data_IF_300522595612
#
_entry.id   IF_300522595612
#
_cell.length_a   1.000
_cell.length_b   1.000
_cell.length_c   1.000
_cell.angle_alpha   90.00
_cell.angle_beta   90.00
_cell.angle_gamma   90.00
#
_symmetry.space_group_name_H-M   'P 1'
#
loop_
_entity.id
_entity.type
_entity.pdbx_description
1 polymer ?
#
# COMPACT_ATOMS: atom_id res chain seq x y z
N UNK A 1 5.78 18.85 9.07
CA UNK A 1 5.75 17.28 9.20
C UNK A 1 6.26 16.74 9.47
N UNK A 2 6.40 15.47 10.12
CA UNK A 2 7.75 14.64 10.34
C UNK A 2 7.88 13.66 9.42
N UNK A 3 9.07 13.57 9.04
CA UNK A 3 9.50 12.58 8.21
C UNK A 3 8.61 11.29 8.53
N UNK A 4 8.00 9.89 7.80
CA UNK A 4 7.79 9.05 8.12
C UNK A 4 9.13 7.97 8.44
N UNK A 5 9.12 7.29 9.57
CA UNK A 5 10.11 6.25 9.70
C UNK A 5 9.62 5.02 8.66
N UNK A 6 10.19 5.24 7.56
CA UNK A 6 9.84 4.06 6.38
C UNK A 6 10.42 2.80 6.96
N UNK A 7 11.23 2.86 8.07
CA UNK A 7 12.11 0.89 8.87
C UNK A 7 10.89 0.48 9.61
N UNK A 8 10.49 1.28 10.52
CA UNK A 8 9.09 1.19 11.53
C UNK A 8 8.03 0.80 10.88
N UNK A 9 7.42 1.41 9.72
CA UNK A 9 6.25 1.68 8.71
C UNK A 9 6.47 0.22 8.28
N UNK A 10 7.37 -0.22 7.26
CA UNK A 10 7.30 -1.13 6.46
C UNK A 10 7.42 -2.36 7.57
N UNK A 11 7.98 -2.69 8.53
CA UNK A 11 8.10 -3.82 9.66
C UNK A 11 6.90 -4.16 10.27
N UNK A 12 5.95 -3.19 10.36
CA UNK A 12 4.86 -3.14 10.88
C UNK A 12 3.75 -3.80 9.34
N UNK A 13 3.77 -3.10 8.62
CA UNK A 13 3.17 -3.50 7.26
C UNK A 13 3.34 -4.68 7.15
N UNK A 14 4.74 -5.55 6.95
CA UNK A 14 5.37 -6.51 6.68
C UNK A 14 4.68 -8.03 6.66
N UNK A 15 4.28 -8.14 8.15
CA UNK A 15 3.00 -9.35 8.29
C UNK A 15 2.09 -9.26 7.20
N UNK A 16 1.04 -8.21 7.01
CA UNK A 16 0.16 -8.23 5.48
C UNK A 16 0.24 -8.88 4.62
N UNK A 17 1.68 -9.03 3.86
CA UNK A 17 1.98 -9.39 2.69
C UNK A 17 1.93 -10.74 2.06
N UNK A 18 1.32 -11.98 3.78
CA UNK A 18 0.63 -12.93 3.59
C UNK A 18 -0.79 -13.20 2.72
N UNK A 19 -1.49 -11.93 2.84
CA UNK A 19 -2.65 -11.88 2.98
C UNK A 19 -2.92 -12.23 1.05
N UNK A 20 -3.93 -13.32 0.93
CA UNK A 20 -4.28 -13.65 -0.32
C UNK A 20 -5.01 -12.69 -1.53
N UNK A 21 -4.49 -11.01 -1.14
CA UNK A 21 -5.15 -9.99 -1.62
C UNK A 21 -4.54 -9.91 -2.68
N UNK A 22 -5.59 -9.09 -4.03
CA UNK A 22 -5.31 -8.15 -5.07
C UNK A 22 -4.62 -6.38 -4.46
N UNK A 23 -4.21 -6.00 -5.41
CA UNK A 23 -3.85 -4.90 -5.64
C UNK A 23 -4.92 -3.68 -5.02
N UNK A 24 -6.04 -3.83 -5.21
CA UNK A 24 -7.35 -3.01 -4.55
C UNK A 24 -7.54 -3.82 -3.01
N UNK A 25 -7.46 -4.62 -2.60
CA UNK A 25 -7.90 -5.19 -1.32
C UNK A 25 -6.56 -4.96 -0.51
N UNK A 26 -5.36 -4.92 -0.77
CA UNK A 26 -4.16 -4.73 -0.42
C UNK A 26 -3.68 -3.15 0.48
N UNK A 27 -4.40 -2.38 -0.67
CA UNK A 27 -4.51 -1.06 -0.43
C UNK A 27 -5.61 -0.65 0.58
N UNK A 28 -6.53 -1.48 0.03
CA UNK A 28 -7.83 -0.86 0.96
C UNK A 28 -7.53 -1.00 2.55
N UNK A 29 -6.70 -2.74 3.06
CA UNK A 29 -6.33 -2.85 4.63
C UNK A 29 -5.40 -2.08 4.63
N UNK A 30 -4.13 -2.13 3.90
CA UNK A 30 -3.40 -0.75 4.38
C UNK A 30 -3.20 0.73 4.97
N UNK A 31 -4.38 1.20 3.57
CA UNK A 31 -5.41 2.54 3.79
C UNK A 31 -6.03 2.61 5.50
N UNK A 32 -6.96 1.61 5.42
CA UNK A 32 -7.57 1.33 6.47
C UNK A 32 -6.73 1.62 7.67
N UNK A 33 -5.60 1.06 8.18
CA UNK A 33 -4.69 1.01 9.20
C UNK A 33 -3.80 2.81 9.14
N UNK A 34 -3.35 2.74 7.79
CA UNK A 34 -3.03 4.13 8.03
C UNK A 34 -3.80 5.27 8.49
N UNK A 35 -4.84 5.20 8.47
CA UNK A 35 -5.83 6.22 8.61
C UNK A 35 -6.48 5.73 10.38
N UNK A 36 -6.62 4.53 10.40
CA UNK A 36 -6.33 4.43 12.44
C UNK A 36 -5.08 4.84 12.84
N UNK A 37 -3.93 5.30 12.52
CA UNK A 37 -2.80 5.67 13.15
C UNK A 37 -2.86 6.84 12.90
N UNK A 38 -3.50 7.51 11.97
CA UNK A 38 -3.55 9.03 11.73
C UNK A 38 -2.77 9.27 10.59
N UNK A 39 -1.99 8.72 10.16
CA UNK A 39 -0.80 8.72 9.08
C UNK A 39 -1.26 8.93 7.46
N UNK A 40 -1.03 10.31 7.59
CA UNK A 40 -1.32 10.93 6.12
C UNK A 40 -0.66 10.07 5.01
N UNK A 41 -1.95 9.83 3.66
CA UNK A 41 -1.11 8.94 2.71
C UNK A 41 -2.51 9.17 1.69
N UNK A 42 -1.99 8.58 0.27
CA UNK A 42 -3.63 8.41 -0.37
C UNK A 42 -2.92 7.29 -0.52
N UNK A 43 -4.95 6.72 -1.07
CA UNK A 43 -5.09 5.07 -1.42
C UNK A 43 -5.16 5.67 -3.07
N UNK A 44 -4.23 5.63 -4.11
CA UNK A 44 -4.11 5.86 -5.24
C UNK A 44 -4.78 4.53 -6.19
N UNK A 45 -5.39 4.43 -7.17
CA UNK A 45 -5.39 3.94 -8.54
C UNK A 45 -4.71 4.55 -9.75
N UNK A 46 -4.23 3.77 -10.15
CA UNK A 46 -3.77 4.04 -12.06
C UNK A 46 -3.02 3.22 -12.50
N UNK A 47 -1.75 3.75 -13.25
CA UNK A 47 -1.04 3.19 -14.10
C UNK A 47 0.54 2.24 -13.44
N UNK A 48 0.64 1.74 -13.80
CA UNK A 48 2.58 1.45 -13.49
C UNK A 48 3.10 0.93 -14.48
N UNK A 49 4.44 1.74 -14.82
CA UNK A 49 4.94 1.53 -15.82
C UNK A 49 6.46 1.55 -15.27
N UNK A 50 7.14 -0.05 -15.82
CA UNK A 50 9.09 -0.21 -14.75
C UNK A 50 9.16 -0.20 -16.11
N UNK A 51 10.62 0.46 -16.36
CA UNK A 51 12.07 0.31 -17.48
C UNK A 51 11.68 -1.78 -17.39
N UNK A 52 12.20 -1.72 -18.57
CA UNK A 52 12.34 -3.14 -19.39
C UNK A 52 11.63 -4.12 -18.83
N UNK A 53 10.53 -4.31 -18.04
CA UNK A 53 9.64 -4.97 -17.70
C UNK A 53 8.38 -4.81 -17.72
N UNK A 54 7.95 -3.48 -18.39
CA UNK A 54 6.91 -3.43 -18.89
C UNK A 54 5.68 -2.57 -18.49
N UNK A 55 4.53 -2.50 -18.57
CA UNK A 55 3.40 -1.87 -17.63
C UNK A 55 2.06 -2.10 -17.68
N UNK A 56 1.60 -1.73 -16.45
CA UNK A 56 0.31 -2.34 -15.84
C UNK A 56 -1.19 -1.29 -16.20
N UNK A 57 -2.22 -1.56 -16.78
CA UNK A 57 -2.84 -0.05 -17.22
C UNK A 57 -3.74 0.15 -15.87
N UNK A 58 -4.24 -0.73 -15.02
CA UNK A 58 -5.04 -0.62 -13.47
C UNK A 58 -4.18 -1.28 -12.45
N UNK A 59 -3.91 -0.41 -11.64
CA UNK A 59 -3.06 -0.98 -10.47
C UNK A 59 -3.22 -0.07 -9.30
N UNK A 60 -3.14 -0.53 -8.30
CA UNK A 60 -3.75 0.02 -6.75
C UNK A 60 -1.93 0.39 -6.00
N UNK A 61 -2.07 1.27 -4.89
CA UNK A 61 -0.85 1.51 -4.50
C UNK A 61 -1.07 2.62 -3.34
N UNK A 62 -0.29 2.67 -2.30
CA UNK A 62 -0.48 4.18 -1.12
C UNK A 62 0.65 5.09 -2.05
N UNK A 63 0.47 6.17 -1.43
CA UNK A 63 1.47 7.20 -2.08
C UNK A 63 1.69 7.99 -0.49
N UNK A 64 2.84 8.30 -0.18
CA UNK A 64 3.20 9.07 0.67
C UNK A 64 2.88 10.68 0.23
N UNK A 65 3.05 11.95 1.14
CA UNK A 65 3.59 13.17 0.87
C UNK A 65 5.08 13.55 0.47
N UNK A 66 5.69 12.99 1.13
CA UNK A 66 7.07 12.52 0.75
C UNK A 66 7.69 11.73 -0.17
N UNK A 67 6.94 11.28 -0.87
CA UNK A 67 7.13 10.50 -2.68
C UNK A 67 7.20 8.75 -2.28
N UNK A 68 7.60 8.46 -0.84
CA UNK A 68 7.55 6.83 -0.73
C UNK A 68 6.28 6.51 -1.34
N UNK A 69 6.59 4.97 -1.60
CA UNK A 69 5.03 4.42 -2.26
C UNK A 69 5.48 3.04 -1.33
N UNK A 70 4.12 2.79 -0.87
CA UNK A 70 4.04 1.62 -0.72
C UNK A 70 3.03 0.56 -1.43
N UNK A 71 3.22 -0.65 -2.28
CA UNK A 71 3.03 -1.38 -3.05
C UNK A 71 3.53 -2.82 -2.46
N UNK A 72 2.68 -3.71 -2.57
CA UNK A 72 2.78 -5.20 -1.87
C UNK A 72 2.23 -5.99 -3.11
N UNK A 73 1.49 -5.33 -4.79
CA UNK A 73 1.07 -6.42 -5.06
C UNK A 73 1.61 -6.07 -6.56
N UNK A 74 2.53 -5.07 -7.04
CA UNK A 74 3.46 -4.85 -8.29
C UNK A 74 3.73 -6.37 -9.24
N UNK A 75 4.25 -7.36 -7.80
CA UNK A 75 5.09 -8.13 -8.16
C UNK A 75 3.82 -9.24 -8.95
N UNK A 76 2.80 -9.23 -8.51
CA UNK A 76 1.72 -10.15 -8.99
C UNK A 76 1.83 -10.08 -11.03
N UNK A 77 1.88 -8.99 -11.03
CA UNK A 77 1.11 -8.27 -12.55
C UNK A 77 2.25 -8.52 -13.79
N UNK A 78 3.71 -7.80 -12.92
CA UNK A 78 5.16 -7.80 -13.18
C UNK A 78 6.28 -8.10 -12.88
N UNK A 79 5.95 -9.18 -12.20
CA UNK A 79 6.95 -10.09 -12.19
C UNK A 79 7.98 -9.70 -10.53
N UNK A 80 8.81 -10.59 -10.51
CA UNK A 80 10.00 -10.73 -9.21
C UNK A 80 10.36 -9.05 -9.21
N UNK A 81 10.53 -8.66 -10.28
CA UNK A 81 11.85 -7.47 -10.75
C UNK A 81 10.74 -6.31 -10.64
N UNK A 82 9.84 -6.45 -10.03
CA UNK A 82 8.95 -5.24 -9.84
C UNK A 82 9.20 -4.43 -8.04
N UNK A 83 8.82 -3.60 -8.09
CA UNK A 83 9.23 -2.89 -6.73
C UNK A 83 8.53 -4.26 -5.42
N UNK A 84 8.31 -3.69 -4.35
CA UNK A 84 8.16 -4.70 -3.26
C UNK A 84 7.47 -3.48 -1.83
N UNK A 85 6.78 -3.59 -1.19
CA UNK A 85 6.59 -3.05 0.33
C UNK A 85 7.06 -1.93 0.34
N UNK A 86 7.17 -1.21 0.71
CA UNK A 86 7.51 0.61 1.53
C UNK A 86 8.87 0.84 0.76
N UNK A 87 8.87 1.67 -0.25
CA UNK A 87 10.52 2.31 -0.98
C UNK A 87 9.86 3.64 -1.82
N UNK A 88 11.34 4.39 -1.91
CA UNK A 88 11.50 5.43 -2.55
C UNK A 88 10.99 5.25 -4.76
N UNK A 89 10.56 5.19 -5.52
CA UNK A 89 10.21 5.15 -6.75
C UNK A 89 12.23 5.05 -7.37
N UNK A 90 12.81 3.81 -7.62
CA UNK A 90 13.83 4.29 -8.63
C UNK A 90 13.56 5.21 -9.59
N UNK A 91 14.74 5.66 -10.38
CA UNK A 91 14.58 6.53 -11.73
C UNK A 91 13.89 5.22 -13.03
N UNK A 92 12.98 5.97 -13.22
CA UNK A 92 12.31 5.64 -14.91
C UNK A 92 10.99 5.00 -14.14
N UNK A 93 10.97 4.55 -12.83
CA UNK A 93 9.43 3.53 -12.19
C UNK A 93 8.60 4.65 -12.29
N UNK A 94 7.73 4.70 -12.84
CA UNK A 94 6.63 5.67 -12.97
C UNK A 94 5.28 5.27 -12.50
N UNK A 95 4.69 5.54 -10.99
CA UNK A 95 3.44 5.69 -10.73
C UNK A 95 2.76 7.00 -11.31
N UNK A 96 1.38 6.59 -11.83
CA UNK A 96 0.37 7.66 -12.83
C UNK A 96 -0.72 7.49 -12.15
N UNK A 97 -1.09 8.81 -10.89
CA UNK A 97 -2.29 8.19 -10.50
C UNK A 97 -3.49 8.89 -11.63
N UNK A 98 -4.03 8.15 -11.38
CA UNK A 98 -5.85 8.22 -12.29
C UNK A 98 -6.84 8.89 -11.51
N UNK A 99 -7.36 8.45 -10.12
CA UNK A 99 -7.30 8.94 -8.65
C UNK A 99 -7.21 8.20 -7.36
N UNK A 100 -8.35 8.04 -6.61
CA UNK A 100 -8.48 7.52 -5.40
C UNK A 100 -9.41 6.41 -4.92
N UNK A 101 -9.00 5.36 -4.57
CA UNK A 101 -9.91 4.61 -3.79
C UNK A 101 -10.62 5.55 -2.86
N UNK A 102 -12.14 4.80 -2.61
CA UNK A 102 -12.93 5.40 -1.62
C UNK A 102 -12.69 4.81 -0.55
N UNK A 103 -12.16 5.62 0.90
CA UNK A 103 -11.86 5.18 2.13
C UNK A 103 -12.93 5.91 3.29
N UNK A 104 -12.96 5.67 4.44
CA UNK A 104 -12.50 4.37 4.70
C UNK A 104 -13.08 3.30 4.32
N UNK A 105 -12.55 2.30 4.07
CA UNK A 105 -14.11 1.20 3.60
C UNK A 105 -14.33 0.59 5.76
N UNK A 106 -15.92 -0.18 5.49
CA UNK A 106 -16.10 -0.37 6.45
C UNK A 106 -15.54 -1.34 7.18
N UNK A 107 -15.60 -1.73 8.65
CA UNK A 107 -14.65 -2.77 9.82
C UNK A 107 -15.17 -3.94 9.41
N UNK A 108 -16.25 -3.95 8.50
CA UNK A 108 -16.48 -5.83 8.08
C UNK A 108 -15.67 -5.94 6.63
N UNK A 109 -15.57 -5.26 5.94
CA UNK A 109 -14.76 -5.32 4.62
C UNK A 109 -13.44 -5.64 5.33
N UNK A 110 -12.77 -4.36 5.86
CA UNK A 110 -11.72 -4.64 6.67
C UNK A 110 -11.57 -6.00 7.09
N UNK A 111 -12.40 -6.53 7.97
CA UNK A 111 -11.94 -8.26 8.62
C UNK A 111 -12.81 -8.74 7.44
N UNK A 112 -13.29 -9.14 6.56
CA UNK A 112 -13.48 -9.94 5.56
C UNK A 112 -11.95 -10.30 5.03
N UNK A 113 -10.94 -8.92 4.52
CA UNK A 113 -9.95 -9.10 3.72
C UNK A 113 -9.08 -9.30 4.80
N UNK A 114 -8.67 -9.24 5.98
CA UNK A 114 -7.51 -8.75 6.43
C UNK A 114 -7.37 -10.25 7.58
N UNK A 115 -8.90 -11.00 8.26
CA UNK A 115 -9.07 -12.26 8.49
C UNK A 115 -9.45 -12.22 10.00
N UNK A 116 -9.00 -10.51 10.40
CA UNK A 116 -9.45 -10.29 12.02
C UNK A 116 -9.72 -9.22 12.00
N UNK A 117 -10.01 -8.71 13.31
CA UNK A 117 -10.71 -6.90 13.45
C UNK A 117 -9.91 -6.12 13.05
N UNK A 118 -10.17 -4.54 13.07
CA UNK A 118 -8.90 -3.48 13.00
C UNK A 118 -8.36 -3.31 13.85
N UNK A 119 -9.67 -3.38 15.16
CA UNK A 119 -8.53 -3.22 16.65
C UNK A 119 -7.48 -4.36 16.86
N UNK A 120 -7.44 -5.35 16.35
CA UNK A 120 -6.86 -7.08 16.37
C UNK A 120 -5.33 -6.23 15.96
N UNK A 121 -5.14 -6.13 14.76
CA UNK A 121 -4.04 -5.17 14.58
C UNK A 121 -3.09 -4.67 15.56
N UNK A 122 -1.92 -4.58 15.45
CA UNK A 122 -0.94 -3.91 16.70
C UNK A 122 -1.19 -2.63 16.29
N UNK A 123 -0.73 -1.79 17.16
CA UNK A 123 -1.16 -0.31 17.00
C UNK A 123 1.06 -0.13 16.10
N UNK A 124 1.34 1.15 15.56
CA UNK A 124 2.27 1.00 15.07
C UNK A 124 3.71 0.96 16.81
N UNK A 125 3.07 2.20 16.96
CA UNK A 125 4.13 2.30 18.17
C UNK A 125 3.57 1.78 19.09
N UNK A 126 3.19 0.51 18.90
CA UNK A 126 3.14 -0.28 20.73
C UNK A 126 2.24 -0.03 21.80
N UNK A 127 1.47 0.92 21.42
CA UNK A 127 0.12 1.42 22.06
C UNK A 127 -1.21 0.75 22.63
#
# INVERSE_FOLDING_TARGET
MAAIDVQALSQWLAPLDVLPLECDGMTRVISALLLRECIEHRACHGALRLPHVGDIGLHCWIQFPDGVVCDYRARMWLGKDAPHGLFHPEPGVVYEAHGELGQPIPPLIFRVLAGCEIADYPSLDGR
#
